data_IF_026165411883
#
_entry.id   IF_026165411883
#
_cell.length_a   1.000
_cell.length_b   1.000
_cell.length_c   1.000
_cell.angle_alpha   90.00
_cell.angle_beta   90.00
_cell.angle_gamma   90.00
#
_symmetry.space_group_name_H-M   'P 1'
#
loop_
_entity.id
_entity.type
_entity.pdbx_description
1 polymer ?
#
# COMPACT_ATOMS: atom_id res chain seq x y z
N UNK A 1 -34.11 -41.03 35.82
CA UNK A 1 -33.14 -42.22 35.03
C UNK A 1 -32.71 -41.67 33.73
N UNK A 2 -32.88 -40.55 33.51
CA UNK A 2 -32.10 -40.21 32.00
C UNK A 2 -31.88 -38.92 32.42
N UNK A 3 -29.93 -39.15 32.48
CA UNK A 3 -29.47 -37.59 33.03
C UNK A 3 -27.84 -38.26 32.92
N UNK A 4 -27.44 -39.35 32.82
CA UNK A 4 -26.31 -39.49 32.69
C UNK A 4 -25.25 -39.96 31.03
N UNK A 5 -25.81 -39.97 30.07
CA UNK A 5 -25.95 -40.37 28.90
C UNK A 5 -25.00 -39.14 28.00
N UNK A 6 -25.85 -38.38 28.00
CA UNK A 6 -25.20 -37.09 27.53
C UNK A 6 -24.49 -36.29 27.59
N UNK A 7 -23.43 -36.27 29.08
CA UNK A 7 -22.16 -35.80 28.86
C UNK A 7 -20.90 -36.59 28.79
N UNK A 8 -21.20 -37.83 28.39
CA UNK A 8 -20.29 -38.67 27.86
C UNK A 8 -19.40 -38.70 26.12
N UNK A 9 -20.87 -37.98 25.44
CA UNK A 9 -20.08 -37.55 24.01
C UNK A 9 -19.75 -36.87 23.77
N UNK A 10 -20.00 -35.27 24.39
CA UNK A 10 -19.70 -34.21 24.42
C UNK A 10 -17.54 -34.15 24.72
N UNK A 11 -17.30 -35.04 25.91
CA UNK A 11 -15.75 -35.35 25.93
C UNK A 11 -15.19 -35.99 24.66
N UNK A 12 -15.89 -36.82 23.97
CA UNK A 12 -15.07 -37.86 22.88
C UNK A 12 -14.91 -36.80 21.49
N UNK A 13 -15.84 -35.91 20.91
CA UNK A 13 -16.00 -35.17 19.94
C UNK A 13 -14.57 -34.16 20.43
N UNK A 14 -14.29 -33.37 21.53
CA UNK A 14 -13.25 -32.54 21.52
C UNK A 14 -12.05 -33.02 22.17
N UNK A 15 -11.53 -34.60 22.11
CA UNK A 15 -10.54 -34.74 21.90
C UNK A 15 -10.06 -35.17 20.86
N UNK A 16 -10.94 -35.48 19.58
CA UNK A 16 -10.35 -36.05 18.24
C UNK A 16 -10.07 -34.65 17.58
N UNK A 17 -11.05 -33.97 17.82
CA UNK A 17 -10.64 -32.14 17.09
C UNK A 17 -9.18 -31.74 17.49
N UNK A 18 -8.73 -32.23 18.89
CA UNK A 18 -7.41 -31.27 19.27
C UNK A 18 -6.37 -32.61 18.71
N UNK A 19 -6.70 -33.55 18.41
CA UNK A 19 -5.70 -34.07 17.63
C UNK A 19 -5.48 -34.04 16.19
N UNK A 20 -6.00 -33.44 15.29
CA UNK A 20 -5.93 -33.32 14.06
C UNK A 20 -5.30 -32.05 13.41
N UNK A 21 -5.12 -31.18 14.55
CA UNK A 21 -4.37 -29.76 14.11
C UNK A 21 -2.35 -29.99 14.94
N UNK A 22 -2.03 -31.50 14.74
CA UNK A 22 -0.91 -31.48 15.62
C UNK A 22 -0.32 -32.57 14.56
N UNK A 23 -0.48 -32.70 13.28
CA UNK A 23 -0.11 -33.56 12.18
C UNK A 23 0.39 -32.70 11.06
N UNK A 24 0.23 -31.51 10.75
CA UNK A 24 0.64 -30.74 10.02
C UNK A 24 2.34 -30.05 9.82
N UNK A 25 2.31 -30.29 11.37
CA UNK A 25 3.98 -29.56 11.46
C UNK A 25 5.41 -30.42 11.59
N UNK A 26 4.99 -31.57 11.28
CA UNK A 26 6.52 -32.24 10.94
C UNK A 26 6.56 -33.50 9.31
N UNK A 27 7.30 -32.77 8.60
CA UNK A 27 7.93 -32.93 7.46
C UNK A 27 7.62 -32.33 6.31
N UNK A 28 8.46 -31.13 6.23
CA UNK A 28 8.75 -30.60 5.20
C UNK A 28 10.25 -31.04 5.57
N UNK A 29 10.52 -32.14 4.73
CA UNK A 29 12.09 -32.32 4.45
C UNK A 29 12.40 -31.49 3.28
N UNK A 30 13.57 -30.56 3.93
CA UNK A 30 14.27 -29.43 2.66
C UNK A 30 14.43 -30.42 1.73
N UNK A 31 13.89 -30.74 0.90
CA UNK A 31 14.34 -31.27 -0.70
C UNK A 31 14.54 -29.71 -1.15
N UNK A 32 16.11 -29.47 -2.13
CA UNK A 32 16.69 -28.03 -2.33
C UNK A 32 15.48 -27.42 -3.06
N UNK A 33 15.55 -25.74 -2.52
CA UNK A 33 15.03 -25.11 -3.10
C UNK A 33 15.56 -24.78 -4.58
N UNK A 34 14.83 -25.70 -5.29
CA UNK A 34 14.74 -25.60 -6.47
C UNK A 34 13.72 -24.43 -7.08
N UNK A 35 14.64 -23.05 -7.58
CA UNK A 35 14.07 -21.74 -7.83
C UNK A 35 13.15 -22.54 -9.12
N UNK A 36 11.89 -22.66 -8.75
CA UNK A 36 10.79 -22.66 -10.01
C UNK A 36 10.50 -21.54 -10.30
N UNK A 37 11.93 -20.54 -11.09
CA UNK A 37 11.51 -19.63 -11.92
C UNK A 37 9.90 -20.48 -12.75
N UNK A 38 9.07 -19.86 -12.38
CA UNK A 38 8.18 -19.96 -13.60
C UNK A 38 8.79 -19.32 -14.71
N UNK A 39 8.81 -19.64 -15.89
CA UNK A 39 9.58 -18.93 -17.15
C UNK A 39 7.99 -18.80 -17.62
N UNK A 40 7.42 -17.75 -17.38
CA UNK A 40 6.44 -17.22 -18.00
C UNK A 40 6.20 -16.88 -19.53
N UNK A 41 5.70 -17.57 -20.42
CA UNK A 41 5.86 -17.45 -21.56
C UNK A 41 4.69 -15.94 -22.18
N UNK A 42 5.01 -15.51 -23.03
CA UNK A 42 3.85 -14.51 -23.84
C UNK A 42 2.71 -15.43 -24.62
N UNK A 43 1.53 -15.46 -23.64
CA UNK A 43 0.04 -16.00 -24.57
C UNK A 43 0.04 -15.58 -26.18
N UNK A 44 0.02 -16.96 -27.13
CA UNK A 44 0.21 -16.45 -28.20
C UNK A 44 -0.85 -16.36 -29.19
N UNK A 45 -2.15 -16.37 -27.98
CA UNK A 45 -3.33 -15.62 -28.64
C UNK A 45 -3.50 -14.38 -28.59
N UNK A 46 -2.50 -13.62 -27.99
CA UNK A 46 -2.67 -12.27 -27.81
C UNK A 46 -2.16 -11.26 -29.51
N UNK A 47 -2.72 -10.31 -29.77
CA UNK A 47 -2.56 -9.75 -31.14
C UNK A 47 -1.23 -9.06 -30.99
N UNK A 48 -0.16 -8.65 -31.83
CA UNK A 48 0.54 -7.30 -31.81
C UNK A 48 0.23 -6.37 -32.68
N UNK A 49 1.17 -5.17 -31.38
CA UNK A 49 0.72 -3.70 -32.19
C UNK A 49 1.30 -3.51 -33.75
N UNK A 50 0.61 -3.25 -34.57
CA UNK A 50 1.17 -2.93 -36.19
C UNK A 50 0.85 -1.17 -36.27
N UNK A 51 1.28 -0.69 -37.37
CA UNK A 51 0.78 0.59 -37.56
C UNK A 51 -0.62 0.60 -38.34
N UNK A 52 -1.31 0.18 -38.74
CA UNK A 52 -2.72 0.03 -39.02
C UNK A 52 -3.33 0.53 -37.54
N UNK A 53 -3.27 -0.36 -36.59
CA UNK A 53 -3.70 -0.48 -35.20
C UNK A 53 -2.95 0.87 -34.74
N UNK A 54 -1.95 1.59 -34.43
CA UNK A 54 -1.56 2.85 -34.29
C UNK A 54 -2.43 3.63 -35.01
N UNK A 55 -3.12 3.82 -36.04
CA UNK A 55 -3.66 4.52 -36.98
C UNK A 55 -5.21 4.57 -36.25
N UNK A 56 -5.81 3.28 -36.18
CA UNK A 56 -7.11 3.35 -35.53
C UNK A 56 -6.68 4.26 -34.11
N UNK A 57 -6.12 3.80 -33.11
CA UNK A 57 -5.66 4.63 -31.89
C UNK A 57 -5.24 5.67 -31.64
N UNK A 58 -5.19 6.45 -33.46
CA UNK A 58 -4.39 8.50 -33.33
C UNK A 58 -5.95 8.59 -33.79
N UNK A 59 -6.81 7.49 -34.26
CA UNK A 59 -8.12 8.43 -34.64
C UNK A 59 -9.16 8.73 -33.43
N UNK A 60 -9.20 8.26 -32.47
CA UNK A 60 -9.90 8.26 -31.74
C UNK A 60 -9.54 8.87 -30.64
N UNK A 61 -8.15 9.20 -30.57
CA UNK A 61 -7.42 10.60 -29.61
C UNK A 61 -7.69 12.04 -29.97
N UNK A 62 -8.10 12.83 -28.94
CA UNK A 62 -7.91 14.23 -29.10
C UNK A 62 -6.74 14.91 -30.15
N UNK A 63 -5.40 14.70 -29.12
CA UNK A 63 -4.42 14.95 -29.46
C UNK A 63 -3.53 13.93 -29.83
N UNK A 64 -3.54 12.83 -30.74
CA UNK A 64 -2.53 11.58 -31.07
C UNK A 64 -1.24 12.01 -31.00
N UNK A 65 -0.98 13.16 -31.36
CA UNK A 65 0.94 13.46 -31.45
C UNK A 65 1.44 13.50 -30.23
N UNK A 66 0.59 14.25 -28.68
CA UNK A 66 1.08 14.10 -27.74
C UNK A 66 0.84 12.81 -26.48
N UNK A 67 -0.34 12.21 -27.27
CA UNK A 67 -1.17 11.64 -26.33
C UNK A 67 -0.58 9.82 -26.66
N UNK A 68 -0.28 9.71 -28.41
CA UNK A 68 -0.02 8.23 -28.35
C UNK A 68 1.68 8.29 -28.91
N UNK A 69 2.19 7.69 -28.16
CA UNK A 69 3.98 7.41 -27.97
C UNK A 69 4.15 6.12 -28.95
N UNK A 70 4.95 5.93 -29.40
CA UNK A 70 5.55 4.47 -29.65
C UNK A 70 7.16 4.37 -30.75
N UNK A 71 7.65 3.53 -30.87
CA UNK A 71 8.45 2.95 -31.24
C UNK A 71 8.47 2.21 -32.69
N UNK A 72 7.17 2.71 -33.08
CA UNK A 72 6.57 2.07 -34.78
C UNK A 72 6.58 3.49 -35.42
N UNK A 73 7.73 3.75 -36.77
CA UNK A 73 7.49 4.71 -37.50
C UNK A 73 5.83 5.19 -38.05
N UNK A 74 6.07 6.55 -37.78
CA UNK A 74 4.79 6.93 -38.54
C UNK A 74 5.44 7.75 -39.39
N UNK A 75 4.95 7.72 -40.99
CA UNK A 75 5.36 8.21 -42.16
C UNK A 75 4.24 9.61 -42.19
N UNK A 76 3.18 10.05 -41.43
CA UNK A 76 2.32 10.98 -41.52
C UNK A 76 2.60 11.99 -40.26
N UNK A 77 3.63 11.51 -39.33
CA UNK A 77 3.21 12.19 -38.16
C UNK A 77 2.04 12.23 -37.02
N UNK A 78 1.40 11.29 -37.61
CA UNK A 78 -0.23 10.52 -36.82
C UNK A 78 0.51 10.15 -35.06
N UNK A 79 1.42 10.09 -34.80
CA UNK A 79 1.89 9.85 -33.40
C UNK A 79 2.94 10.65 -33.51
N UNK A 80 3.47 10.43 -32.02
CA UNK A 80 4.68 10.51 -31.30
C UNK A 80 5.73 9.37 -32.00
N UNK A 81 6.91 9.42 -32.63
CA UNK A 81 7.87 8.26 -32.99
C UNK A 81 8.84 8.82 -32.34
N UNK A 82 8.82 7.24 -31.41
CA UNK A 82 10.21 7.84 -30.00
C UNK A 82 11.31 6.36 -30.00
N UNK A 83 12.43 6.66 -29.60
CA UNK A 83 13.57 5.32 -29.20
C UNK A 83 12.90 4.98 -28.65
N UNK A 84 13.52 3.60 -28.14
CA UNK A 84 12.86 2.34 -27.11
C UNK A 84 13.13 2.76 -26.00
N UNK A 85 14.31 3.98 -25.33
CA UNK A 85 15.13 3.82 -24.17
C UNK A 85 14.37 4.93 -23.36
N UNK A 86 13.08 6.27 -24.97
CA UNK A 86 12.26 6.87 -24.06
C UNK A 86 10.86 6.34 -23.39
N UNK A 87 10.38 5.07 -23.79
CA UNK A 87 9.87 4.03 -23.43
C UNK A 87 9.89 3.32 -21.93
N UNK A 88 11.71 3.18 -21.02
CA UNK A 88 12.12 3.19 -20.19
C UNK A 88 11.52 3.47 -19.08
N UNK A 89 10.65 4.49 -18.73
CA UNK A 89 10.10 5.27 -17.81
C UNK A 89 8.52 4.98 -17.14
N UNK A 90 8.20 3.86 -18.61
CA UNK A 90 6.97 3.12 -18.59
C UNK A 90 7.04 1.70 -18.87
N UNK A 91 8.14 1.41 -19.50
CA UNK A 91 8.35 -0.22 -19.15
C UNK A 91 9.29 -0.66 -17.91
N UNK A 92 9.53 0.00 -16.98
CA UNK A 92 10.38 -0.66 -15.82
C UNK A 92 10.08 0.18 -14.58
N UNK A 93 9.70 -0.63 -13.53
CA UNK A 93 8.92 -0.19 -11.71
C UNK A 93 10.32 1.32 -11.94
N UNK A 94 9.69 1.67 -10.63
CA UNK A 94 10.65 3.21 -10.17
C UNK A 94 11.75 2.25 -9.21
N UNK A 95 11.51 0.75 -8.98
CA UNK A 95 12.93 0.12 -8.35
C UNK A 95 13.78 -0.50 -9.49
N UNK A 96 13.34 -0.50 -10.63
CA UNK A 96 14.13 -1.29 -11.68
C UNK A 96 14.07 -2.83 -11.81
N UNK A 97 13.74 -4.13 -10.45
CA UNK A 97 13.30 -5.00 -10.31
C UNK A 97 12.35 -5.79 -11.87
N UNK A 98 11.12 -4.76 -12.19
CA UNK A 98 10.46 -5.22 -13.35
C UNK A 98 10.25 -4.47 -14.37
N UNK A 99 11.39 -5.22 -15.69
CA UNK A 99 11.01 -4.72 -17.02
C UNK A 99 10.25 -5.32 -18.29
N UNK A 100 9.39 -5.04 -18.57
CA UNK A 100 8.53 -4.99 -19.87
C UNK A 100 9.23 -4.39 -21.41
N UNK A 101 8.47 -4.43 -22.30
CA UNK A 101 8.79 -4.29 -23.84
C UNK A 101 8.16 -3.97 -24.08
N UNK A 102 7.02 -3.12 -24.12
CA UNK A 102 6.05 -2.38 -24.85
C UNK A 102 6.67 -1.42 -25.69
N UNK A 103 5.89 -1.56 -27.19
CA UNK A 103 6.43 -0.77 -27.97
C UNK A 103 4.91 0.72 -28.41
N UNK A 104 4.44 0.44 -27.39
CA UNK A 104 3.18 1.65 -27.26
C UNK A 104 2.95 2.06 -26.14
N UNK A 105 2.69 3.42 -25.56
CA UNK A 105 2.08 4.02 -24.79
C UNK A 105 0.95 5.24 -25.01
N UNK A 106 -0.24 4.95 -24.61
CA UNK A 106 -1.35 5.88 -25.10
C UNK A 106 -1.54 6.63 -23.60
N UNK A 107 -2.15 7.67 -23.69
CA UNK A 107 -2.23 8.89 -22.84
C UNK A 107 -3.65 9.52 -23.10
N UNK A 108 -4.72 8.89 -22.74
CA UNK A 108 -5.99 9.32 -23.04
C UNK A 108 -6.24 10.60 -21.57
N UNK A 109 -7.14 11.41 -22.44
CA UNK A 109 -7.87 12.53 -22.13
C UNK A 109 -9.16 12.74 -21.47
N UNK A 110 -9.88 11.49 -21.91
CA UNK A 110 -11.16 10.88 -21.21
C UNK A 110 -11.55 10.24 -21.45
N UNK A 111 -12.04 9.73 -20.48
CA UNK A 111 -13.33 8.15 -20.15
C UNK A 111 -13.73 7.76 -21.69
N UNK A 112 -14.20 8.52 -22.50
CA UNK A 112 -14.29 8.43 -24.07
C UNK A 112 -13.47 7.58 -24.98
N UNK A 113 -12.37 8.16 -24.67
CA UNK A 113 -10.93 7.93 -25.47
C UNK A 113 -10.22 6.75 -24.67
N UNK A 114 -10.13 6.23 -23.75
CA UNK A 114 -9.85 5.42 -22.97
C UNK A 114 -11.12 3.76 -23.42
N UNK A 115 -12.20 4.10 -23.38
CA UNK A 115 -13.28 3.50 -23.78
C UNK A 115 -13.34 3.29 -25.38
N UNK A 116 -12.89 3.80 -26.12
CA UNK A 116 -13.02 3.74 -27.80
C UNK A 116 -11.12 2.73 -27.91
N UNK A 117 -10.12 2.91 -27.01
CA UNK A 117 -9.17 2.29 -27.44
C UNK A 117 -8.83 0.79 -26.70
N UNK A 118 -9.80 0.69 -25.78
CA UNK A 118 -10.19 -0.48 -25.09
C UNK A 118 -11.29 -1.27 -26.17
N UNK A 119 -11.96 -0.62 -27.07
CA UNK A 119 -12.36 -0.95 -28.07
C UNK A 119 -11.70 -2.27 -28.86
N UNK A 120 -10.78 -0.95 -29.40
CA UNK A 120 -9.50 -1.36 -30.68
C UNK A 120 -8.69 -2.78 -29.57
N UNK A 121 -8.57 -2.49 -28.80
CA UNK A 121 -7.69 -3.57 -27.98
C UNK A 121 -8.40 -4.98 -27.65
N UNK A 122 -9.89 -5.17 -27.57
CA UNK A 122 -10.79 -6.06 -27.47
C UNK A 122 -10.98 -6.74 -29.21
N UNK A 123 -10.64 -6.17 -29.83
CA UNK A 123 -11.45 -6.15 -31.20
C UNK A 123 -10.07 -7.04 -32.26
N UNK A 124 -8.63 -6.72 -31.67
CA UNK A 124 -7.61 -7.28 -32.18
C UNK A 124 -6.64 -7.95 -31.04
N UNK A 125 -7.59 -8.48 -30.05
CA UNK A 125 -6.95 -8.97 -29.15
C UNK A 125 -5.62 -8.59 -28.43
N UNK A 126 -5.13 -7.13 -27.99
CA UNK A 126 -4.36 -6.83 -27.41
C UNK A 126 -4.35 -6.58 -25.95
N UNK A 127 -3.37 -7.45 -25.27
CA UNK A 127 -2.79 -6.92 -24.24
C UNK A 127 -2.69 -5.52 -23.46
N UNK A 128 -3.51 -4.96 -22.53
CA UNK A 128 -3.46 -4.29 -21.99
C UNK A 128 -2.81 -4.38 -20.55
N UNK A 129 -1.90 -2.91 -20.18
CA UNK A 129 -1.61 -2.24 -18.79
C UNK A 129 -1.73 -1.40 -18.45
N UNK A 130 -2.73 -1.01 -17.38
CA UNK A 130 -3.14 0.59 -17.04
C UNK A 130 -1.73 0.61 -16.44
N UNK A 131 -1.64 1.68 -16.29
CA UNK A 131 -0.48 2.59 -15.56
C UNK A 131 -1.14 4.24 -15.05
N UNK A 132 -1.00 4.22 -13.98
CA UNK A 132 -1.12 5.41 -13.03
C UNK A 132 0.29 6.37 -12.94
N UNK A 133 0.94 6.61 -11.94
CA UNK A 133 2.24 7.49 -11.33
C UNK A 133 3.29 6.04 -11.19
N UNK A 134 2.73 5.02 -11.51
CA UNK A 134 3.69 3.81 -11.47
C UNK A 134 4.72 3.77 -10.56
N UNK A 135 4.22 3.94 -9.40
CA UNK A 135 4.31 3.50 -7.65
C UNK A 135 4.45 2.49 -6.83
N UNK A 136 3.94 1.31 -7.48
CA UNK A 136 3.92 0.01 -7.50
C UNK A 136 5.01 -0.86 -6.91
N UNK A 137 5.26 -1.37 -5.81
CA UNK A 137 6.50 -2.26 -5.47
C UNK A 137 6.26 -3.48 -6.20
N UNK A 138 5.03 -4.42 -6.97
CA UNK A 138 5.28 -5.51 -7.34
C UNK A 138 5.15 -5.81 -8.91
N UNK A 139 5.29 -4.87 -9.44
CA UNK A 139 5.32 -4.46 -11.13
C UNK A 139 4.06 -4.84 -11.39
N UNK A 140 2.78 -4.39 -11.02
CA UNK A 140 1.26 -4.49 -11.35
C UNK A 140 1.20 -3.42 -12.80
N UNK A 141 1.92 -1.95 -12.44
CA UNK A 141 1.41 -0.96 -13.65
C UNK A 141 2.89 -1.24 -14.58
N UNK A 142 3.77 -2.16 -14.46
CA UNK A 142 4.79 -2.64 -15.89
C UNK A 142 4.33 -3.53 -16.91
N UNK A 143 4.45 -3.63 -18.21
CA UNK A 143 4.44 -4.88 -19.21
C UNK A 143 5.13 -5.67 -18.93
N UNK A 144 4.64 -7.09 -18.93
CA UNK A 144 5.26 -8.10 -18.71
C UNK A 144 6.17 -8.76 -20.12
N UNK A 145 5.26 -8.58 -21.05
CA UNK A 145 5.85 -8.51 -22.58
C UNK A 145 6.06 -7.57 -22.98
N UNK A 146 5.00 -7.34 -24.29
CA UNK A 146 4.88 -6.47 -25.30
C UNK A 146 3.22 -5.41 -25.04
N UNK A 147 2.61 -5.54 -23.97
CA UNK A 147 1.14 -5.00 -23.66
C UNK A 147 1.17 -3.38 -24.02
N UNK A 148 0.13 -3.15 -24.44
CA UNK A 148 -0.12 -1.74 -24.70
C UNK A 148 0.20 -0.95 -23.47
N UNK A 149 0.67 -0.47 -22.82
CA UNK A 149 0.57 0.76 -21.55
C UNK A 149 -0.50 1.52 -21.82
N UNK A 150 -1.61 1.77 -21.01
CA UNK A 150 -2.49 2.71 -21.00
C UNK A 150 -2.15 3.77 -19.96
N UNK A 151 -1.35 4.65 -19.93
CA UNK A 151 -1.18 5.78 -19.11
C UNK A 151 -2.14 7.02 -18.68
N UNK A 152 -2.62 6.86 -17.15
CA UNK A 152 -3.97 8.11 -17.01
C UNK A 152 -3.52 8.83 -16.23
N UNK A 153 -1.95 9.33 -16.74
CA UNK A 153 -1.74 10.58 -16.34
C UNK A 153 -2.50 12.06 -16.88
N UNK A 154 -2.85 12.01 -18.13
CA UNK A 154 -3.75 13.03 -18.73
C UNK A 154 -4.49 12.67 -18.26
N UNK A 155 -5.39 11.92 -17.78
CA UNK A 155 -6.92 11.96 -17.31
C UNK A 155 -6.77 12.82 -15.60
N UNK A 156 -6.82 14.19 -15.15
CA UNK A 156 -6.21 14.09 -14.49
C UNK A 156 -7.60 15.74 -13.96
N UNK A 157 -8.66 15.94 -14.36
CA UNK A 157 -9.23 16.69 -13.66
C UNK A 157 -9.75 16.51 -12.44
N UNK A 158 -10.00 17.63 -11.93
CA UNK A 158 -10.91 17.86 -10.45
C UNK A 158 -12.42 17.94 -10.86
N UNK A 159 -13.27 17.15 -11.39
CA UNK A 159 -14.49 17.49 -11.45
C UNK A 159 -14.99 17.83 -10.95
N UNK A 160 -15.74 17.86 -9.17
CA UNK A 160 -16.49 18.67 -8.39
C UNK A 160 -15.95 18.03 -7.23
N UNK A 161 -16.36 19.30 -6.36
CA UNK A 161 -16.23 19.07 -4.62
C UNK A 161 -17.39 19.45 -4.16
N UNK A 162 -18.31 18.67 -2.88
CA UNK A 162 -18.87 19.17 -2.31
C UNK A 162 -18.99 19.79 -0.88
N UNK A 163 -18.26 20.75 -0.30
CA UNK A 163 -18.05 21.11 0.90
C UNK A 163 -19.03 20.61 2.03
N UNK A 164 -20.63 20.15 1.84
CA UNK A 164 -21.24 20.18 2.86
C UNK A 164 -21.32 18.83 3.36
N UNK A 165 -21.06 17.06 2.34
CA UNK A 165 -20.82 16.46 2.32
C UNK A 165 -19.28 16.14 2.49
N UNK A 166 -18.25 16.96 2.31
CA UNK A 166 -17.33 16.33 1.75
C UNK A 166 -16.84 15.45 1.00
N UNK A 167 -17.33 15.62 -0.20
CA UNK A 167 -17.10 14.33 -1.27
C UNK A 167 -16.42 15.06 -2.91
N UNK A 168 -15.70 14.77 -2.80
CA UNK A 168 -14.80 14.88 -3.87
C UNK A 168 -15.23 14.05 -5.22
N UNK A 169 -15.11 14.35 -6.37
CA UNK A 169 -15.42 14.18 -8.11
C UNK A 169 -14.10 13.75 -8.77
N UNK A 170 -13.08 13.18 -9.14
CA UNK A 170 -11.96 13.86 -9.54
C UNK A 170 -12.01 12.03 -10.70
N UNK A 171 -11.14 12.67 -11.64
CA UNK A 171 -10.38 11.74 -12.35
C UNK A 171 -9.53 10.83 -12.31
N UNK A 172 -8.90 9.43 -12.33
CA UNK A 172 -8.32 8.88 -11.81
C UNK A 172 -6.97 9.07 -11.97
N UNK A 173 -6.30 9.91 -12.69
CA UNK A 173 -4.88 10.28 -13.35
C UNK A 173 -4.66 11.82 -12.05
N UNK A 174 -5.46 11.56 -11.69
CA UNK A 174 -5.38 12.71 -10.37
C UNK A 174 -4.16 12.19 -9.10
N UNK A 175 -3.20 13.32 -9.06
CA UNK A 175 -2.19 12.80 -8.01
C UNK A 175 -2.74 12.82 -7.10
N UNK A 176 -2.30 12.07 -5.68
CA UNK A 176 -3.13 12.31 -4.03
C UNK A 176 -2.72 13.86 -3.86
N UNK A 177 -1.32 13.83 -3.70
CA UNK A 177 -0.55 15.42 -3.06
C UNK A 177 -1.43 16.39 -3.19
N UNK A 178 -2.17 16.30 -4.62
CA UNK A 178 -2.34 18.00 -5.98
C UNK A 178 -4.18 17.61 -5.05
N UNK A 179 -4.30 16.12 -4.92
CA UNK A 179 -6.15 16.31 -4.56
C UNK A 179 -6.43 16.83 -3.05
N UNK A 180 -5.14 16.32 -2.28
CA UNK A 180 -5.40 16.92 -0.65
C UNK A 180 -4.83 18.13 -0.58
N UNK A 181 -4.50 18.52 -1.21
CA UNK A 181 -4.00 20.31 -1.17
C UNK A 181 -5.15 20.92 -1.78
N UNK A 182 -5.88 20.19 -2.94
CA UNK A 182 -6.90 21.53 -3.24
C UNK A 182 -8.09 20.78 -2.17
N UNK A 183 -8.77 20.19 -1.31
CA UNK A 183 -9.40 20.01 -1.06
C UNK A 183 -9.02 20.02 0.79
N UNK A 184 -7.93 20.84 1.33
CA UNK A 184 -7.32 21.54 2.49
C UNK A 184 -7.66 22.89 2.40
N UNK A 185 -7.98 23.15 1.22
CA UNK A 185 -8.65 25.10 0.99
C UNK A 185 -10.34 25.19 1.55
N UNK A 186 -10.72 24.03 1.66
CA UNK A 186 -12.44 23.89 2.16
C UNK A 186 -11.89 23.47 3.55
N UNK A 187 -10.82 23.19 4.22
CA UNK A 187 -10.71 22.39 5.85
C UNK A 187 -11.04 21.05 5.57
N UNK A 188 -10.85 20.01 4.59
CA UNK A 188 -10.68 18.81 4.04
C UNK A 188 -9.23 18.32 4.00
N UNK A 189 -9.32 16.65 4.08
CA UNK A 189 -8.41 16.58 3.95
C UNK A 189 -8.58 14.95 2.69
N UNK A 190 -7.57 13.80 2.02
CA UNK A 190 -7.64 13.21 1.65
C UNK A 190 -7.81 12.16 2.43
N UNK A 191 -8.47 10.53 2.50
CA UNK A 191 -8.56 9.53 3.53
C UNK A 191 -7.48 8.57 3.57
N UNK A 192 -6.34 9.00 2.84
CA UNK A 192 -5.07 7.85 2.73
C UNK A 192 -4.01 8.87 2.68
N UNK A 193 -3.30 8.97 3.16
CA UNK A 193 -1.81 8.98 3.33
C UNK A 193 -0.54 7.99 2.71
N UNK A 194 0.09 8.31 1.93
CA UNK A 194 1.13 7.35 1.26
C UNK A 194 2.44 7.60 1.09
N UNK A 195 3.75 7.08 1.42
CA UNK A 195 5.23 7.93 1.11
C UNK A 195 5.33 8.09 -0.25
N UNK A 196 4.31 8.08 -1.03
CA UNK A 196 4.26 8.26 -2.68
C UNK A 196 3.40 9.38 -3.40
N UNK A 197 3.10 9.61 -2.30
CA UNK A 197 1.35 10.69 -2.47
C UNK A 197 1.73 11.95 -3.75
N UNK A 198 3.27 12.67 -3.79
CA UNK A 198 3.36 13.29 -4.83
C UNK A 198 3.39 12.97 -5.95
N UNK A 199 3.30 11.38 -6.18
CA UNK A 199 3.08 10.92 -7.52
C UNK A 199 2.65 9.62 -7.89
N UNK A 200 1.80 9.20 -7.26
CA UNK A 200 0.71 8.48 -7.19
C UNK A 200 -0.68 9.18 -7.50
N UNK A 201 -1.07 8.29 -8.31
CA UNK A 201 -2.34 8.41 -8.84
C UNK A 201 -3.55 7.84 -7.96
N UNK A 202 -4.67 8.53 -8.09
CA UNK A 202 -6.27 7.90 -7.45
C UNK A 202 -6.94 6.92 -8.22
N UNK A 203 -6.76 6.99 -8.91
CA UNK A 203 -7.06 5.86 -9.53
C UNK A 203 -6.44 3.95 -9.74
N UNK A 204 -4.87 4.32 -9.55
CA UNK A 204 -4.30 3.45 -8.89
C UNK A 204 -4.12 3.11 -7.71
N UNK A 205 -4.27 4.16 -6.87
CA UNK A 205 -4.69 3.40 -5.10
C UNK A 205 -5.83 3.16 -4.44
N UNK A 206 -6.79 3.28 -5.86
CA UNK A 206 -8.20 2.41 -5.84
C UNK A 206 -7.63 1.26 -6.08
N UNK A 207 -7.33 1.04 -7.37
CA UNK A 207 -7.08 0.02 -7.86
C UNK A 207 -6.35 -1.20 -7.06
N UNK A 208 -5.65 -0.93 -6.41
CA UNK A 208 -4.83 -1.94 -5.71
C UNK A 208 -5.17 -1.62 -4.20
N UNK A 209 -6.56 -0.94 -3.96
CA UNK A 209 -6.86 -0.85 -2.81
C UNK A 209 -5.81 -0.36 -1.57
N UNK A 210 -5.02 1.01 -1.71
CA UNK A 210 -3.90 1.77 -0.98
C UNK A 210 -4.53 1.69 0.31
N UNK A 211 -3.54 1.30 1.57
CA UNK A 211 -3.83 1.36 2.94
C UNK A 211 -3.47 2.79 2.97
N UNK A 212 -2.18 2.63 3.79
CA UNK A 212 -1.08 4.02 4.36
C UNK A 212 -1.62 4.10 5.74
N UNK A 213 -0.93 5.26 6.25
CA UNK A 213 -0.91 5.72 7.35
C UNK A 213 -2.07 6.61 8.09
N UNK A 214 -3.43 6.42 7.21
CA UNK A 214 -4.84 7.14 7.43
C UNK A 214 -5.58 5.98 7.75
N UNK A 215 -5.14 4.63 7.00
CA UNK A 215 -6.07 3.39 7.67
C UNK A 215 -6.69 3.31 8.97
N UNK A 216 -6.11 3.63 9.70
CA UNK A 216 -6.27 2.98 11.35
C UNK A 216 -7.70 3.87 11.40
N UNK A 217 -7.38 5.05 11.15
CA UNK A 217 -8.51 6.06 11.37
C UNK A 217 -9.95 6.37 10.60
N UNK A 218 -9.58 6.34 9.55
CA UNK A 218 -10.74 6.46 8.60
C UNK A 218 -10.65 4.72 7.62
N UNK A 219 -10.41 3.79 7.62
CA UNK A 219 -10.47 2.64 7.18
C UNK A 219 -9.95 2.25 5.95
N UNK A 220 -10.50 1.02 5.17
CA UNK A 220 -9.92 0.54 3.57
C UNK A 220 -10.30 1.80 2.77
N UNK A 221 -10.24 2.02 1.42
CA UNK A 221 -10.75 3.03 0.44
C UNK A 221 -11.93 1.62 0.06
N UNK A 222 -12.36 0.29 0.19
CA UNK A 222 -13.92 0.14 0.48
C UNK A 222 -14.92 1.09 1.30
N UNK A 223 -15.09 1.48 2.22
CA UNK A 223 -15.40 2.38 3.35
C UNK A 223 -15.85 3.77 2.77
N UNK A 224 -14.19 4.47 2.10
CA UNK A 224 -14.48 5.72 1.34
C UNK A 224 -14.42 6.00 0.37
N UNK A 225 -14.67 5.08 -0.44
CA UNK A 225 -14.93 5.71 -1.57
C UNK A 225 -16.34 5.03 -2.33
N UNK A 226 -17.37 6.45 -2.60
CA UNK A 226 -18.43 6.32 -2.48
C UNK A 226 -18.89 5.63 -4.50
N UNK A 227 -18.54 5.97 -5.39
CA UNK A 227 -18.47 5.83 -6.58
C UNK A 227 -17.29 5.64 -7.46
N UNK A 228 -17.51 4.77 -8.70
CA UNK A 228 -16.39 4.67 -9.51
C UNK A 228 -16.82 4.89 -11.06
N UNK A 229 -16.57 5.22 -12.30
CA UNK A 229 -16.53 5.57 -13.61
C UNK A 229 -15.46 4.32 -13.89
N UNK A 230 -15.68 2.84 -14.94
CA UNK A 230 -15.10 2.18 -14.79
C UNK A 230 -14.92 2.06 -16.31
N UNK A 231 -14.22 1.90 -17.42
CA UNK A 231 -13.89 0.81 -18.32
C UNK A 231 -13.85 -0.23 -18.78
N UNK A 232 -14.63 -1.10 -19.16
CA UNK A 232 -14.77 -2.43 -19.17
C UNK A 232 -13.60 -3.04 -20.12
N UNK A 233 -13.11 -4.05 -20.56
CA UNK A 233 -12.55 -4.45 -21.48
C UNK A 233 -12.53 -4.69 -22.96
N UNK A 234 -13.88 -4.43 -23.07
CA UNK A 234 -15.14 -4.57 -24.12
C UNK A 234 -15.10 -3.00 -24.46
N UNK A 235 -14.72 -1.82 -23.58
CA UNK A 235 -14.84 -0.75 -24.03
C UNK A 235 -15.93 -0.30 -24.18
N UNK A 236 -16.95 -0.85 -22.70
CA UNK A 236 -18.35 -0.29 -22.12
C UNK A 236 -17.92 0.34 -21.14
N UNK A 237 -18.20 1.49 -20.73
CA UNK A 237 -18.62 2.50 -19.82
C UNK A 237 -19.58 2.22 -18.58
N UNK A 238 -18.87 1.59 -17.23
CA UNK A 238 -19.75 1.37 -16.14
C UNK A 238 -20.07 2.99 -15.73
N UNK A 239 -20.76 3.60 -15.58
CA UNK A 239 -21.12 5.19 -15.26
C UNK A 239 -21.75 4.96 -13.92
N UNK A 240 -20.79 4.51 -12.86
CA UNK A 240 -20.84 4.13 -11.29
C UNK A 240 -20.85 5.67 -10.62
N UNK A 241 -20.06 6.69 -10.98
CA UNK A 241 -19.83 7.71 -10.24
C UNK A 241 -20.97 8.46 -8.95
N UNK A 242 -21.21 7.34 -7.92
CA UNK A 242 -22.24 7.88 -7.31
C UNK A 242 -21.93 8.70 -6.05
N UNK A 243 -22.55 9.70 -5.40
CA UNK A 243 -22.28 10.84 -3.97
C UNK A 243 -22.63 10.25 -2.80
N UNK A 244 -23.87 9.35 -2.88
CA UNK A 244 -24.45 9.34 -1.97
C UNK A 244 -23.85 8.20 -1.16
N UNK A 245 -23.48 8.37 -0.12
CA UNK A 245 -22.96 7.94 1.41
C UNK A 245 -24.03 6.74 1.59
N UNK A 246 -25.06 6.75 1.45
CA UNK A 246 -25.94 5.22 1.69
C UNK A 246 -26.63 5.01 0.33
N UNK A 247 -26.43 4.18 -0.48
CA UNK A 247 -26.70 3.46 -2.07
C UNK A 247 -27.32 2.37 -1.41
N UNK A 248 -28.35 1.52 -1.01
CA UNK A 248 -28.62 0.54 -0.60
C UNK A 248 -29.57 -0.38 -2.22
N UNK A 249 -29.48 0.10 -3.45
CA UNK A 249 -29.93 0.03 -4.66
C UNK A 249 -29.45 -1.14 -5.02
N UNK A 250 -29.63 -2.63 -5.21
CA UNK A 250 -28.80 -3.50 -5.69
C UNK A 250 -27.56 -3.72 -5.37
N UNK A 251 -27.00 -4.35 -6.13
CA UNK A 251 -25.20 -4.88 -5.93
C UNK A 251 -24.33 -3.54 -5.62
N UNK A 252 -23.41 -3.48 -4.87
CA UNK A 252 -22.28 -2.58 -4.40
C UNK A 252 -21.41 -2.88 -5.57
N UNK A 253 -21.66 -2.53 -6.68
CA UNK A 253 -20.78 -3.15 -8.00
C UNK A 253 -18.90 -2.32 -7.95
N UNK A 254 -19.03 -1.32 -7.37
CA UNK A 254 -17.83 -0.58 -7.22
C UNK A 254 -16.85 -1.89 -6.63
N UNK A 255 -17.33 -2.22 -5.42
CA UNK A 255 -16.32 -2.93 -4.54
C UNK A 255 -15.71 -4.11 -5.42
N UNK A 256 -15.76 -4.98 -6.43
CA UNK A 256 -15.43 -5.74 -7.41
C UNK A 256 -13.97 -4.65 -7.92
N UNK A 257 -14.04 -3.78 -7.99
CA UNK A 257 -13.24 -2.64 -9.15
C UNK A 257 -11.75 -2.21 -8.18
N UNK A 258 -11.97 -2.52 -6.78
CA UNK A 258 -11.23 -1.96 -5.68
C UNK A 258 -10.41 -2.89 -5.58
N UNK A 259 -8.89 -2.54 -5.37
CA UNK A 259 -8.37 -3.91 -5.48
C UNK A 259 -8.05 -5.12 -6.45
N UNK A 260 -9.20 -4.61 -7.97
CA UNK A 260 -8.76 -5.49 -9.21
C UNK A 260 -7.37 -5.22 -9.38
N UNK A 261 -6.66 -4.35 -9.32
CA UNK A 261 -5.60 -4.21 -9.97
C UNK A 261 -5.73 -3.81 -11.73
N UNK A 262 -6.50 -3.43 -12.00
CA UNK A 262 -6.75 -3.31 -13.36
C UNK A 262 -7.38 -4.44 -14.31
N UNK A 263 -7.36 -5.46 -13.39
CA UNK A 263 -8.00 -6.75 -14.22
C UNK A 263 -9.38 -7.31 -14.65
N UNK A 264 -10.34 -6.15 -14.12
CA UNK A 264 -11.60 -6.57 -14.41
C UNK A 264 -11.96 -5.13 -15.15
N UNK A 265 -11.41 -4.13 -15.14
CA UNK A 265 -11.63 -3.08 -15.62
C UNK A 265 -10.58 -2.05 -15.32
N UNK A 266 -10.75 -1.05 -16.47
CA UNK A 266 -9.80 0.81 -15.90
C UNK A 266 -10.65 1.52 -15.61
N UNK A 267 -10.36 1.77 -14.19
CA UNK A 267 -10.71 3.06 -13.08
C UNK A 267 -10.42 4.34 -13.98
N UNK A 268 -11.45 5.51 -14.15
CA UNK A 268 -11.25 6.62 -14.82
C UNK A 268 -11.73 7.62 -14.45
N UNK A 269 -12.78 7.77 -13.44
CA UNK A 269 -13.05 8.69 -12.30
C UNK A 269 -13.49 7.89 -11.00
N UNK A 270 -13.25 8.75 -9.96
CA UNK A 270 -13.34 8.73 -8.71
C UNK A 270 -14.51 9.26 -7.87
N UNK A 271 -15.49 8.83 -7.12
CA UNK A 271 -15.79 9.88 -5.76
C UNK A 271 -15.95 8.85 -4.63
N UNK A 272 -14.93 10.27 -3.74
CA UNK A 272 -14.45 9.84 -2.64
C UNK A 272 -14.86 10.58 -1.39
N UNK A 273 -15.31 10.04 -0.35
CA UNK A 273 -15.37 10.60 0.59
C UNK A 273 -14.33 11.36 1.43
N UNK A 274 -13.88 12.27 1.53
CA UNK A 274 -13.15 13.53 2.20
C UNK A 274 -13.21 14.09 3.91
N UNK A 275 -12.49 13.22 4.99
CA UNK A 275 -13.24 13.82 6.23
C UNK A 275 -12.39 15.16 6.53
N UNK A 276 -13.13 15.88 7.24
CA UNK A 276 -12.66 17.24 7.88
C UNK A 276 -11.17 17.17 8.47
N UNK A 277 -10.25 18.05 7.93
CA UNK A 277 -8.84 18.01 8.49
C UNK A 277 -9.12 18.48 9.93
N UNK A 278 -7.83 17.75 10.77
CA UNK A 278 -8.03 17.90 12.07
C UNK A 278 -7.24 19.52 12.31
N UNK A 279 -7.61 20.30 13.38
CA UNK A 279 -7.20 20.94 13.78
C UNK A 279 -6.13 20.74 15.12
N UNK A 280 -5.93 19.75 15.50
CA UNK A 280 -5.06 19.63 16.97
C UNK A 280 -4.48 17.73 16.29
N UNK A 281 -3.44 18.25 16.33
CA UNK A 281 -2.46 16.43 15.73
C UNK A 281 -1.53 16.71 16.94
N UNK A 282 -0.85 15.72 17.78
CA UNK A 282 -0.33 15.06 18.87
C UNK A 282 0.49 13.80 18.65
N UNK A 283 1.81 13.62 18.69
CA UNK A 283 3.07 12.93 18.30
C UNK A 283 3.19 12.31 19.69
N UNK A 284 3.56 11.34 19.80
CA UNK A 284 4.15 10.52 20.91
C UNK A 284 5.16 9.39 20.51
N UNK A 285 6.31 8.76 21.17
CA UNK A 285 7.20 7.47 20.62
C UNK A 285 7.22 6.98 22.59
N UNK A 286 7.35 5.91 22.09
CA UNK A 286 7.16 4.69 23.56
C UNK A 286 8.53 3.91 23.28
N UNK A 287 8.97 3.98 24.18
CA UNK A 287 10.07 2.58 24.43
C UNK A 287 9.58 1.96 24.61
N UNK A 288 9.30 -0.16 24.79
CA UNK A 288 8.71 -0.89 25.56
C UNK A 288 9.71 -2.18 24.88
N UNK A 289 9.33 -3.10 26.68
CA UNK A 289 10.15 -4.54 26.47
C UNK A 289 10.10 -5.44 25.66
N UNK A 290 8.69 -5.45 24.72
CA UNK A 290 8.68 -6.41 24.58
C UNK A 290 7.35 -6.44 23.45
N UNK A 291 6.65 -7.26 22.32
CA UNK A 291 5.66 -6.82 21.07
C UNK A 291 4.21 -7.44 22.19
N UNK A 292 4.40 -8.05 23.29
CA UNK A 292 3.51 -8.27 24.54
C UNK A 292 2.76 -7.02 24.87
N UNK A 293 4.21 -6.00 25.10
CA UNK A 293 3.59 -4.55 25.53
C UNK A 293 3.58 -3.89 24.51
N UNK A 294 3.73 -3.40 23.02
CA UNK A 294 3.37 -3.33 22.14
C UNK A 294 1.98 -3.58 21.89
N UNK A 295 1.17 -4.67 22.02
CA UNK A 295 -0.29 -5.00 21.93
C UNK A 295 -0.93 -4.29 23.68
N UNK A 296 -0.51 -4.39 24.64
CA UNK A 296 -0.76 -4.20 25.80
C UNK A 296 -0.57 -2.58 25.87
N UNK A 297 0.01 -1.79 24.79
CA UNK A 297 0.37 -0.18 24.44
C UNK A 297 -0.95 0.04 23.74
N UNK A 298 -1.26 -0.49 22.49
CA UNK A 298 -2.37 -0.62 22.03
C UNK A 298 -3.71 -0.46 22.34
N UNK A 299 -3.99 -1.66 23.22
CA UNK A 299 -5.31 -1.70 24.04
C UNK A 299 -5.32 -0.37 24.92
N UNK A 300 -4.46 0.02 25.57
CA UNK A 300 -4.82 1.33 26.50
C UNK A 300 -4.79 2.62 25.80
N UNK A 301 -3.97 2.98 24.80
CA UNK A 301 -4.03 3.87 23.64
C UNK A 301 -5.76 3.45 22.96
N UNK A 302 -6.58 2.71 22.80
CA UNK A 302 -7.81 2.57 22.05
C UNK A 302 -8.71 2.60 23.58
N UNK A 303 -8.59 2.45 24.43
CA UNK A 303 -9.58 2.97 25.58
C UNK A 303 -9.40 4.08 26.01
N UNK A 304 -7.81 5.05 26.13
CA UNK A 304 -7.76 6.68 26.38
C UNK A 304 -8.59 7.32 25.29
N UNK A 305 -7.87 7.32 24.06
CA UNK A 305 -8.05 8.16 22.82
C UNK A 305 -8.54 7.43 21.16
N UNK A 306 -9.51 6.24 21.85
CA UNK A 306 -10.35 5.80 20.38
C UNK A 306 -10.34 6.41 19.32
N UNK A 307 -11.49 7.74 20.00
CA UNK A 307 -12.11 8.72 19.04
C UNK A 307 -11.11 9.74 18.39
N UNK A 308 -9.59 9.88 18.78
CA UNK A 308 -8.68 10.92 18.07
C UNK A 308 -7.20 9.66 17.77
N UNK A 309 -7.27 8.79 17.65
CA UNK A 309 -6.47 7.59 17.27
C UNK A 309 -6.19 7.84 16.08
N UNK A 310 -5.26 8.39 15.30
CA UNK A 310 -5.01 8.17 13.64
C UNK A 310 -3.93 7.53 13.49
N UNK A 311 -2.89 7.17 14.11
CA UNK A 311 -2.10 6.01 14.00
C UNK A 311 -1.28 5.54 15.11
N UNK A 312 -1.10 3.93 15.02
CA UNK A 312 -0.07 3.33 15.38
C UNK A 312 0.70 2.54 15.07
N UNK A 313 2.17 2.96 15.27
CA UNK A 313 3.34 2.64 14.96
C UNK A 313 4.13 1.36 15.83
N UNK A 314 4.84 0.23 15.02
CA UNK A 314 5.55 0.08 15.56
C UNK A 314 6.89 -0.55 14.84
N UNK A 315 8.15 -0.27 15.70
CA UNK A 315 9.57 -0.37 14.92
C UNK A 315 10.26 -1.59 16.29
N UNK A 316 10.77 -2.32 15.11
CA UNK A 316 11.79 -3.59 16.04
C UNK A 316 12.88 -2.46 16.45
N UNK A 317 14.13 -3.27 17.41
CA UNK A 317 15.60 -2.49 18.21
C UNK A 317 16.72 -2.20 16.37
N UNK A 318 16.39 -3.21 15.54
CA UNK A 318 17.24 -3.65 14.53
C UNK A 318 16.61 -2.59 13.75
N UNK A 319 15.40 -2.21 13.28
CA UNK A 319 15.01 -1.34 12.31
C UNK A 319 15.55 -0.08 12.88
N UNK A 320 15.31 0.27 14.13
CA UNK A 320 15.78 1.46 14.61
C UNK A 320 17.24 1.87 14.56
N UNK A 321 17.80 1.05 14.99
CA UNK A 321 19.17 1.39 14.99
C UNK A 321 19.85 1.51 13.47
N UNK A 322 19.42 1.02 12.41
CA UNK A 322 19.46 0.89 10.85
C UNK A 322 18.79 2.20 10.81
N UNK A 323 17.99 3.05 10.71
CA UNK A 323 17.31 4.36 10.81
C UNK A 323 18.33 5.49 11.16
N UNK A 324 19.21 4.78 12.62
CA UNK A 324 20.03 6.38 13.16
C UNK A 324 21.47 6.00 12.57
N UNK A 325 21.48 4.55 11.68
CA UNK A 325 23.03 4.65 11.05
C UNK A 325 23.18 5.16 10.38
N UNK A 326 22.05 4.65 8.98
CA UNK A 326 22.18 4.63 7.54
C UNK A 326 21.24 5.39 7.21
N UNK A 327 20.39 6.61 7.67
CA UNK A 327 19.80 7.88 6.63
C UNK A 327 20.55 8.52 6.32
N UNK A 328 20.05 9.44 5.73
CA UNK A 328 20.92 10.86 4.74
C UNK A 328 20.38 11.61 5.54
N UNK A 329 19.08 11.75 6.43
CA UNK A 329 18.89 12.71 7.38
C UNK A 329 19.22 12.68 8.45
N UNK A 330 19.92 11.58 8.85
CA UNK A 330 20.41 11.83 10.60
C UNK A 330 19.57 12.05 11.46
N UNK A 331 18.33 11.27 11.70
CA UNK A 331 17.35 11.60 12.61
C UNK A 331 17.78 11.70 14.25
N UNK A 332 17.25 12.68 14.94
CA UNK A 332 18.12 12.54 16.52
C UNK A 332 17.17 11.78 17.15
N UNK A 333 18.01 10.56 17.93
CA UNK A 333 17.57 9.76 18.85
C UNK A 333 17.05 10.46 20.14
N UNK A 334 15.45 10.18 20.22
CA UNK A 334 15.01 10.51 20.96
C UNK A 334 14.94 9.99 22.68
N UNK A 335 15.80 8.61 22.63
CA UNK A 335 15.88 7.65 23.86
C UNK A 335 17.57 7.97 24.03
N UNK A 336 18.46 7.65 25.04
CA UNK A 336 19.59 7.75 25.85
C UNK A 336 19.90 6.01 26.01
N UNK A 337 18.92 5.75 25.93
CA UNK A 337 19.32 3.77 25.99
C UNK A 337 18.65 3.38 24.93
N UNK A 338 18.63 1.53 24.58
CA UNK A 338 18.16 1.10 23.29
C UNK A 338 17.20 -0.13 23.88
N UNK A 339 16.17 0.09 23.40
CA UNK A 339 14.46 -0.98 23.97
C UNK A 339 14.29 -1.91 22.89
N UNK A 340 14.10 -2.81 23.31
CA UNK A 340 13.68 -3.81 22.28
C UNK A 340 12.30 -3.88 21.28
N UNK A 341 11.59 -2.74 21.31
CA UNK A 341 10.79 -2.43 20.81
C UNK A 341 10.65 -1.17 21.09
N UNK A 342 10.02 0.24 19.66
CA UNK A 342 9.67 1.10 19.65
C UNK A 342 8.22 1.46 19.20
N UNK A 343 7.10 2.03 20.08
CA UNK A 343 6.16 2.38 19.35
C UNK A 343 5.59 4.18 19.20
N UNK A 344 5.44 4.46 17.91
CA UNK A 344 5.07 5.63 17.71
C UNK A 344 2.92 5.72 17.10
N UNK A 345 2.52 6.81 18.24
CA UNK A 345 1.38 6.83 17.98
C UNK A 345 0.92 8.30 17.74
N UNK A 346 0.12 8.22 17.30
CA UNK A 346 -0.31 9.86 16.76
C UNK A 346 -2.00 9.80 16.96
N UNK A 347 -2.19 11.27 17.34
CA UNK A 347 -3.66 11.21 18.03
C UNK A 347 -4.23 12.73 16.88
N UNK A 348 -5.15 12.67 16.35
CA UNK A 348 -5.80 14.10 15.24
C UNK A 348 -6.96 14.01 15.92
N UNK A 349 -7.34 15.44 16.60
CA UNK A 349 -8.43 15.62 16.98
C UNK A 349 -9.06 17.52 16.05
N UNK A 350 -10.18 18.16 16.87
CA UNK A 350 -10.45 19.40 16.71
C UNK A 350 -10.91 20.33 18.20
N UNK A 351 -10.15 19.81 19.38
CA UNK A 351 -9.34 20.75 20.29
C UNK A 351 -7.88 20.22 20.95
N UNK A 352 -7.54 21.53 21.36
CA UNK A 352 -6.24 21.11 21.36
C UNK A 352 -6.17 20.59 22.75
N UNK A 353 -6.78 21.17 23.75
CA UNK A 353 -6.91 21.27 25.19
C UNK A 353 -7.39 19.56 25.44
N UNK A 354 -8.23 19.54 24.95
CA UNK A 354 -9.04 18.33 25.32
C UNK A 354 -8.40 16.68 25.00
N UNK A 355 -7.70 17.29 23.67
CA UNK A 355 -6.76 16.24 23.00
C UNK A 355 -5.19 16.08 24.02
N UNK A 356 -4.83 16.82 24.06
CA UNK A 356 -3.58 17.06 24.98
C UNK A 356 -3.99 15.96 26.34
N UNK A 357 -5.46 16.41 27.42
CA UNK A 357 -5.33 16.04 28.57
C UNK A 357 -5.77 14.17 28.01
N UNK A 358 -6.32 14.17 27.29
CA UNK A 358 -6.38 12.53 26.93
C UNK A 358 -5.38 12.50 26.53
N UNK A 359 -4.24 12.63 26.03
CA UNK A 359 -2.51 12.28 25.56
C UNK A 359 -2.22 11.85 27.01
N UNK A 360 -2.42 13.43 28.25
CA UNK A 360 -1.57 12.96 28.69
C UNK A 360 -2.43 12.17 30.32
N UNK A 361 -3.24 11.60 30.05
CA UNK A 361 -4.28 10.43 30.54
C UNK A 361 -3.65 9.10 30.49
N UNK A 362 -3.34 8.87 29.36
CA UNK A 362 -2.78 7.73 28.88
C UNK A 362 -1.39 7.68 29.44
N UNK A 363 -0.60 8.45 29.22
CA UNK A 363 0.62 8.80 29.66
C UNK A 363 0.83 8.17 30.91
N UNK A 364 -0.07 8.39 31.67
CA UNK A 364 0.14 8.20 33.52
C UNK A 364 -0.23 6.98 33.27
N UNK A 365 -1.26 6.57 32.88
CA UNK A 365 -1.62 4.90 33.10
C UNK A 365 -0.46 4.36 32.72
N UNK A 366 -0.13 4.43 31.29
CA UNK A 366 1.12 3.55 30.61
C UNK A 366 2.55 2.96 31.71
N UNK A 367 2.77 4.61 32.27
CA UNK A 367 3.79 4.84 33.42
C UNK A 367 3.46 4.09 34.54
N UNK A 368 2.70 4.78 35.25
CA UNK A 368 1.84 4.20 36.38
C UNK A 368 1.62 2.21 35.96
N UNK A 369 1.12 1.55 35.36
CA UNK A 369 1.67 0.37 34.44
C UNK A 369 2.68 -0.30 34.52
N UNK A 370 3.70 0.45 34.53
CA UNK A 370 5.50 0.43 33.87
C UNK A 370 5.21 -0.86 32.31
N UNK A 371 4.13 -0.20 31.78
CA UNK A 371 3.75 -1.18 30.32
C UNK A 371 5.08 -0.46 29.56
N UNK A 372 5.28 1.10 29.46
CA UNK A 372 6.45 1.90 29.07
C UNK A 372 7.35 1.61 29.73
N UNK A 373 8.87 1.82 28.87
CA UNK A 373 9.81 1.71 29.91
C UNK A 373 10.46 3.48 29.87
N UNK A 374 9.78 4.03 28.41
CA UNK A 374 10.13 5.81 28.35
C UNK A 374 9.32 5.73 27.44
N UNK A 375 9.41 7.38 27.33
CA UNK A 375 8.61 7.74 26.41
C UNK A 375 9.01 9.37 26.28
N UNK A 376 8.64 9.81 24.95
CA UNK A 376 8.33 11.34 24.59
C UNK A 376 7.38 11.62 23.77
N UNK A 377 6.81 12.91 23.66
CA UNK A 377 5.90 13.78 23.50
C UNK A 377 6.14 15.07 22.41
N UNK A 378 5.97 14.83 21.02
CA UNK A 378 6.32 16.16 20.64
C UNK A 378 6.07 17.31 21.06
N UNK A 379 6.31 18.09 21.25
CA UNK A 379 6.17 19.65 21.46
C UNK A 379 5.90 20.73 20.08
N UNK A 380 6.07 20.60 19.22
CA UNK A 380 6.04 21.04 18.26
C UNK A 380 5.84 20.31 16.86
N UNK A 381 5.55 21.34 15.66
CA UNK A 381 5.65 20.48 14.58
C UNK A 381 7.10 20.18 14.27
N UNK A 382 7.92 20.35 14.24
CA UNK A 382 9.49 20.13 14.09
C UNK A 382 9.65 18.32 14.93
N UNK A 383 9.60 18.21 15.82
CA UNK A 383 9.67 17.75 16.63
C UNK A 383 8.80 15.99 15.83
N UNK A 384 7.81 16.78 15.71
CA UNK A 384 6.51 15.91 14.99
C UNK A 384 7.22 15.11 14.14
N UNK A 385 7.65 15.77 12.92
CA UNK A 385 8.21 15.79 11.73
C UNK A 385 9.50 14.65 12.16
N UNK A 386 10.07 15.29 12.90
CA UNK A 386 10.98 14.42 13.58
C UNK A 386 11.31 13.07 14.05
N UNK A 387 10.11 13.17 15.29
CA UNK A 387 9.28 11.71 15.68
C UNK A 387 8.99 10.58 14.21
N UNK A 388 8.03 11.24 13.13
CA UNK A 388 7.82 10.61 12.08
C UNK A 388 9.02 10.07 10.70
N UNK A 389 9.79 10.96 11.03
CA UNK A 389 11.08 10.78 10.30
C UNK A 389 11.70 9.46 10.48
N UNK A 390 11.84 9.25 12.20
CA UNK A 390 12.42 7.54 12.63
C UNK A 390 11.48 6.87 12.08
N UNK A 391 10.09 6.62 12.12
CA UNK A 391 9.54 5.78 11.29
C UNK A 391 8.95 5.35 9.85
N UNK A 392 9.20 6.38 8.80
CA UNK A 392 9.16 6.70 7.62
C UNK A 392 10.79 6.68 6.76
N UNK A 393 11.95 6.73 7.32
CA UNK A 393 13.19 6.21 7.11
C UNK A 393 13.74 5.27 6.80
N UNK A 394 12.62 3.61 7.45
CA UNK A 394 12.90 2.77 7.76
C UNK A 394 13.14 2.13 6.47
N UNK A 395 12.74 2.01 5.03
CA UNK A 395 12.81 1.30 4.24
C UNK A 395 13.86 2.31 3.25
N UNK A 396 13.77 3.26 3.64
CA UNK A 396 15.25 3.91 2.82
C UNK A 396 16.84 3.03 3.48
N UNK A 397 16.79 2.97 4.89
CA UNK A 397 17.83 3.06 5.84
C UNK A 397 18.02 1.76 5.19
N UNK A 398 17.20 0.38 5.49
CA UNK A 398 17.15 -1.14 4.66
C UNK A 398 18.29 -1.21 3.41
N UNK A 399 17.78 -0.25 2.35
CA UNK A 399 18.41 -0.13 1.10
C UNK A 399 20.02 0.12 1.01
N UNK A 400 20.19 1.24 2.07
CA UNK A 400 21.93 1.60 2.21
C UNK A 400 22.17 0.13 2.67
N UNK A 401 22.05 -0.92 3.64
CA UNK A 401 22.83 -2.06 4.36
C UNK A 401 22.80 -3.06 2.89
N UNK A 402 22.28 -3.08 1.62
CA UNK A 402 22.33 -4.47 0.99
C UNK A 402 21.01 -4.32 0.21
N UNK A 403 20.79 -5.57 -0.31
CA UNK A 403 19.62 -5.95 -1.16
C UNK A 403 18.42 -6.69 -0.20
N UNK A 404 17.38 -5.54 -0.29
CA UNK A 404 15.80 -6.09 0.60
C UNK A 404 15.19 -6.86 0.19
N UNK A 405 15.07 -8.27 0.62
CA UNK A 405 13.86 -8.64 0.12
C UNK A 405 12.49 -8.12 1.65
N UNK A 406 11.59 -7.66 1.05
CA UNK A 406 10.88 -6.68 2.19
C UNK A 406 9.44 -7.47 1.44
N UNK A 407 8.47 -7.94 2.03
CA UNK A 407 7.24 -8.10 2.33
C UNK A 407 6.57 -7.73 3.19
N UNK A 408 5.37 -7.19 2.70
CA UNK A 408 3.74 -6.50 3.25
C UNK A 408 3.15 -7.68 3.93
N UNK A 409 2.49 -8.02 4.76
CA UNK A 409 1.88 -9.18 5.18
C UNK A 409 1.06 -8.46 6.06
N UNK A 410 -0.61 -9.28 6.10
CA UNK A 410 -1.61 -9.00 7.21
C UNK A 410 -1.69 -9.94 7.87
N UNK A 411 -1.45 -10.11 9.04
CA UNK A 411 -1.76 -11.09 10.18
C UNK A 411 -2.80 -10.66 11.07
N UNK A 412 -3.02 -12.02 11.84
CA UNK A 412 -3.65 -11.57 13.24
C UNK A 412 -2.77 -10.91 14.25
N UNK A 413 -3.44 -9.81 14.90
CA UNK A 413 -2.30 -8.37 15.73
C UNK A 413 -1.21 -9.81 17.00
N UNK A 414 -1.87 -10.91 17.25
CA UNK A 414 -1.24 -11.32 18.53
C UNK A 414 -0.28 -12.09 17.71
N UNK A 415 -0.39 -12.77 16.74
CA UNK A 415 0.92 -13.00 15.83
C UNK A 415 1.77 -12.49 15.19
N UNK A 416 1.43 -11.33 14.87
CA UNK A 416 1.81 -10.22 13.72
C UNK A 416 3.76 -10.37 13.97
N UNK A 417 3.99 -10.42 15.09
CA UNK A 417 5.51 -10.23 15.54
C UNK A 417 6.55 -12.00 15.53
N UNK A 418 5.98 -12.95 15.49
CA UNK A 418 5.54 -14.11 15.58
C UNK A 418 6.15 -14.93 14.30
N UNK A 419 6.05 -14.15 12.70
CA UNK A 419 6.83 -14.42 11.42
C UNK A 419 8.27 -13.97 11.39
N UNK A 420 8.22 -12.93 12.33
CA UNK A 420 9.60 -12.09 12.40
C UNK A 420 10.84 -13.53 13.06
N UNK A 421 10.12 -13.50 14.07
CA UNK A 421 11.07 -14.63 15.24
C UNK A 421 11.00 -15.91 14.44
N UNK A 422 9.93 -17.01 13.54
CA UNK A 422 10.55 -17.62 12.92
C UNK A 422 11.02 -17.44 11.63
N UNK A 423 11.47 -16.35 11.03
CA UNK A 423 12.17 -16.11 10.09
C UNK A 423 13.82 -16.09 10.31
N UNK A 424 13.81 -15.42 11.39
CA UNK A 424 15.46 -15.44 12.22
C UNK A 424 15.45 -16.74 12.50
N UNK A 425 14.95 -17.30 13.00
CA UNK A 425 15.25 -18.78 13.35
C UNK A 425 15.64 -19.65 12.49
N UNK A 426 15.08 -19.42 11.41
CA UNK A 426 15.24 -19.89 9.97
C UNK A 426 16.31 -19.96 9.23
N UNK A 427 16.25 -18.45 9.27
CA UNK A 427 18.07 -18.02 8.70
C UNK A 427 19.36 -18.37 9.42
N UNK A 428 18.70 -18.35 11.16
CA UNK A 428 19.77 -18.95 11.80
C UNK A 428 19.78 -20.57 12.07
N UNK A 429 18.84 -20.86 11.88
CA UNK A 429 19.40 -22.62 11.41
C UNK A 429 19.89 -22.54 10.12
N UNK A 430 19.47 -22.25 9.11
CA UNK A 430 20.43 -22.27 7.82
C UNK A 430 21.50 -21.72 7.59
N UNK A 431 22.33 -21.57 8.18
CA UNK A 431 23.95 -21.02 8.54
C UNK A 431 23.83 -19.62 7.33
N UNK A 432 23.06 -18.79 7.22
CA UNK A 432 23.38 -17.73 6.11
C UNK A 432 23.24 -16.72 7.29
N UNK A 433 23.18 -16.52 8.60
CA UNK A 433 23.25 -15.30 9.41
C UNK A 433 25.20 -15.27 9.25
N UNK A 434 25.73 -13.46 9.74
CA UNK A 434 27.10 -14.17 10.10
C UNK A 434 27.53 -14.47 11.24
N UNK A 435 28.59 -15.49 11.26
CA UNK A 435 29.04 -16.16 12.57
C UNK A 435 31.09 -15.54 12.31
N UNK A 436 31.84 -16.45 13.29
CA UNK A 436 33.25 -15.63 13.47
C UNK A 436 33.83 -16.15 12.43
N UNK A 437 33.58 -16.54 11.61
CA UNK A 437 34.46 -17.46 10.45
C UNK A 437 34.07 -16.60 9.37
N UNK A 438 32.41 -16.45 9.22
CA UNK A 438 31.71 -15.99 7.23
C UNK A 438 30.59 -15.01 7.50
N UNK A 439 30.96 -13.82 6.88
CA UNK A 439 29.93 -12.71 7.28
C UNK A 439 28.68 -13.21 6.90
N UNK A 440 28.50 -14.19 6.21
CA UNK A 440 26.81 -14.40 6.11
C UNK A 440 26.63 -13.94 4.82
N UNK A 441 25.10 -14.64 4.45
CA UNK A 441 24.31 -13.37 3.57
C UNK A 441 23.40 -12.56 3.68
N UNK A 442 22.73 -12.81 4.91
CA UNK A 442 21.76 -12.22 5.18
C UNK A 442 22.18 -11.54 6.91
N UNK A 443 22.20 -10.44 6.74
CA UNK A 443 23.64 -9.25 7.70
C UNK A 443 21.87 -8.92 8.72
N UNK A 444 20.42 -9.45 8.55
CA UNK A 444 19.54 -8.62 9.49
C UNK A 444 18.37 -8.73 8.96
N UNK A 445 17.72 -9.49 9.65
CA UNK A 445 15.71 -10.04 9.82
C UNK A 445 15.22 -8.92 10.70
N UNK A 446 14.38 -8.19 10.17
CA UNK A 446 13.40 -7.21 10.96
C UNK A 446 12.35 -7.02 10.77
N UNK A 447 11.10 -6.30 11.81
CA UNK A 447 10.01 -6.24 11.74
C UNK A 447 9.79 -4.60 12.27
N UNK A 448 8.82 -3.93 10.97
CA UNK A 448 8.00 -3.03 11.51
C UNK A 448 6.56 -2.73 10.94
N UNK A 449 5.87 -1.75 10.79
CA UNK A 449 4.38 -2.09 10.74
C UNK A 449 3.49 -1.13 11.30
N UNK A 450 2.63 -0.99 10.73
CA UNK A 450 1.09 -0.73 10.84
C UNK A 450 0.39 -1.16 12.30
N UNK A 451 0.66 -1.27 13.24
CA UNK A 451 0.00 -2.28 14.10
C UNK A 451 -1.50 -1.92 14.26
N UNK A 452 -2.25 -1.02 13.81
CA UNK A 452 -3.65 -0.56 14.02
C UNK A 452 -4.22 -1.41 12.94
N UNK A 453 -3.88 -1.67 12.14
CA UNK A 453 -3.92 -2.35 10.33
C UNK A 453 -3.60 -3.52 10.38
N UNK A 454 -3.09 -3.80 10.93
CA UNK A 454 -2.64 -5.19 11.61
C UNK A 454 -1.36 -5.55 10.32
N UNK A 455 -0.68 -5.02 9.43
CA UNK A 455 0.50 -5.02 8.39
C UNK A 455 1.78 -4.97 9.03
N UNK A 456 2.52 -6.32 8.87
CA UNK A 456 3.69 -6.12 9.47
C UNK A 456 4.42 -6.29 7.76
N UNK A 457 5.59 -5.31 7.69
CA UNK A 457 6.66 -5.50 6.89
C UNK A 457 7.85 -6.05 7.70
N UNK A 458 7.94 -7.26 6.97
CA UNK A 458 8.90 -8.24 7.27
C UNK A 458 9.97 -8.30 6.33
N UNK A 459 11.46 -7.96 6.39
CA UNK A 459 12.38 -7.65 5.60
C UNK A 459 13.88 -8.42 6.34
N UNK A 460 13.98 -9.07 5.35
CA UNK A 460 15.39 -9.74 5.97
C UNK A 460 16.58 -8.96 4.56
N UNK A 461 17.77 -8.44 4.58
CA UNK A 461 18.86 -7.96 4.36
C UNK A 461 19.58 -8.50 3.89
N UNK A 462 20.15 -8.66 2.82
CA UNK A 462 21.43 -9.47 2.37
C UNK A 462 22.84 -8.82 1.62
N UNK A 463 23.78 -9.66 1.82
CA UNK A 463 24.99 -8.71 1.60
C UNK A 463 25.26 -8.78 0.23
N UNK A 464 25.45 -7.19 -0.65
CA UNK A 464 25.63 -7.34 -1.52
C UNK A 464 26.96 -8.20 -2.51
#
# INVERSE_FOLDING_TARGET
MISSSVARLSQLSLRRAVSRHHVYATQITVHGIRSYAVKVSRNPDFGTITSPILQQFASVLSTPQTSLISTIPSEKKEWNTVEESELDSYNKDWMGKYIGRSKCVIRPKTTNEVAQIMRICYEHRLAVVPQGGNTGLVGGSVPVFDEVVLNLSSLNQIRSFDATSGTLVCDAGCILETLDDFVAKEGYMMPLDLGAKGSCHIGGNVASNAGGLRFLRYGSLHGTVLGLEVVLPNGDILPGLQTLRKDNTGLDLKQLFIGSEGSLGIITGVAIATPKRPTSVNVAMFAVESFEAVKTTYQRVRQHCAEILSAFEFIDQQSFDLVLKNTSRKPRDPFEERYPMYVLIETSGSNQEHDESKLQGLLEDLMESSIISNGVVAQDETQIKALWSLRESVPESLGHYGKVYKYDVSLPMDKMYDLVHILQDRVIGSGMMPSANDPGRVKAVCGYGHFGDGTLSVCALISR
#
